data_IF_258838075066
#
_entry.id   IF_258838075066
#
_cell.length_a   1.000
_cell.length_b   1.000
_cell.length_c   1.000
_cell.angle_alpha   90.00
_cell.angle_beta   90.00
_cell.angle_gamma   90.00
#
_symmetry.space_group_name_H-M   'P 1'
#
loop_
_entity.id
_entity.type
_entity.pdbx_description
1 polymer ?
#
# COMPACT_ATOMS: atom_id res chain seq x y z
N UNK A 1 -15.88 8.89 3.49
CA UNK A 1 -14.72 9.30 2.80
C UNK A 1 -13.71 8.33 2.18
N UNK A 2 -14.03 7.86 1.18
CA UNK A 2 -13.28 6.77 0.37
C UNK A 2 -11.79 6.36 0.12
N UNK A 3 -11.29 8.07 0.58
CA UNK A 3 -9.54 8.15 0.40
C UNK A 3 -8.86 8.14 -0.92
N UNK A 4 -8.03 8.28 -1.49
CA UNK A 4 -7.51 8.00 -2.77
C UNK A 4 -6.84 6.41 -2.60
N UNK A 5 -6.35 6.04 -1.31
CA UNK A 5 -6.27 4.32 -1.98
C UNK A 5 -7.25 3.78 -2.82
N UNK A 6 -8.60 3.53 -2.09
CA UNK A 6 -9.71 2.75 -2.85
C UNK A 6 -9.90 3.28 -4.38
N UNK A 7 -9.81 4.22 -4.89
CA UNK A 7 -9.83 4.87 -6.17
C UNK A 7 -8.18 4.06 -7.02
N UNK A 8 -6.77 4.12 -6.45
CA UNK A 8 -6.01 3.37 -6.59
C UNK A 8 -6.30 2.37 -6.40
N UNK A 9 -6.37 1.77 -5.73
CA UNK A 9 -6.88 -0.21 -6.66
C UNK A 9 -8.46 -0.20 -7.28
N UNK A 10 -9.07 0.46 -7.67
CA UNK A 10 -9.79 0.03 -8.42
C UNK A 10 -9.62 0.15 -9.74
N UNK A 11 -8.73 0.98 -9.98
CA UNK A 11 -8.25 1.69 -11.12
C UNK A 11 -7.22 0.28 -11.46
N UNK A 12 -6.22 -0.49 -10.74
CA UNK A 12 -5.19 -1.74 -10.71
C UNK A 12 -6.30 -2.45 -11.51
N UNK A 13 -7.25 -2.57 -10.60
CA UNK A 13 -8.08 -3.93 -10.62
C UNK A 13 -8.98 -4.10 -12.13
N UNK A 14 -9.15 -2.58 -12.18
CA UNK A 14 -10.18 -2.36 -13.62
C UNK A 14 -8.80 -2.68 -14.44
N UNK A 15 -7.52 -1.89 -14.49
CA UNK A 15 -6.34 -2.52 -15.87
C UNK A 15 -5.99 -4.42 -16.01
N UNK A 16 -6.32 -4.65 -14.87
CA UNK A 16 -6.23 -6.22 -14.65
C UNK A 16 -7.52 -7.06 -15.32
N UNK A 17 -8.71 -7.10 -14.87
CA UNK A 17 -9.65 -6.92 -15.93
C UNK A 17 -9.94 -6.52 -17.65
N UNK A 18 -9.08 -5.53 -17.38
CA UNK A 18 -8.99 -5.54 -19.35
C UNK A 18 -8.22 -6.13 -19.83
N UNK A 19 -7.00 -6.61 -19.10
CA UNK A 19 -6.15 -7.37 -19.81
C UNK A 19 -6.46 -9.04 -19.79
N UNK A 20 -7.43 -9.36 -18.89
CA UNK A 20 -8.05 -10.71 -18.64
C UNK A 20 -9.22 -10.92 -19.93
N UNK A 21 -9.95 -9.88 -20.45
CA UNK A 21 -10.75 -9.81 -21.54
C UNK A 21 -10.14 -9.73 -22.27
N UNK A 22 -8.76 -9.12 -22.91
CA UNK A 22 -7.83 -8.88 -24.27
C UNK A 22 -7.52 -10.36 -24.22
N UNK A 23 -7.11 -11.56 -23.32
CA UNK A 23 -6.41 -12.74 -23.47
C UNK A 23 -7.92 -13.88 -23.21
N UNK A 24 -9.03 -13.54 -23.37
CA UNK A 24 -10.26 -14.14 -23.54
C UNK A 24 -10.72 -14.44 -22.83
N UNK A 25 -11.06 -14.29 -21.64
CA UNK A 25 -11.44 -14.53 -20.31
C UNK A 25 -12.83 -13.61 -20.05
N UNK A 26 -13.94 -13.99 -20.50
CA UNK A 26 -15.25 -13.53 -20.62
C UNK A 26 -16.08 -13.05 -19.88
N UNK A 27 -16.14 -13.65 -18.51
CA UNK A 27 -17.13 -13.42 -17.28
C UNK A 27 -16.55 -12.87 -16.38
N UNK A 28 -16.67 -12.10 -15.58
CA UNK A 28 -16.47 -11.73 -14.31
C UNK A 28 -16.90 -12.54 -13.18
N UNK A 29 -18.08 -13.92 -13.36
CA UNK A 29 -18.54 -14.36 -12.68
C UNK A 29 -18.21 -16.27 -12.84
N UNK A 30 -17.23 -16.20 -13.55
CA UNK A 30 -16.35 -16.98 -14.65
C UNK A 30 -15.18 -17.73 -12.95
N UNK A 31 -15.28 -18.81 -12.72
CA UNK A 31 -14.54 -19.32 -11.49
C UNK A 31 -13.08 -18.94 -12.01
N UNK A 32 -12.86 -19.71 -13.45
CA UNK A 32 -11.71 -19.09 -14.20
C UNK A 32 -10.90 -18.21 -14.36
N UNK A 33 -11.59 -16.98 -15.21
CA UNK A 33 -11.60 -15.70 -14.60
C UNK A 33 -11.06 -14.94 -13.25
N UNK A 34 -11.70 -15.40 -11.97
CA UNK A 34 -11.67 -15.08 -10.54
C UNK A 34 -10.65 -15.74 -10.23
N UNK A 35 -9.95 -16.82 -10.51
CA UNK A 35 -8.81 -17.58 -10.23
C UNK A 35 -7.13 -16.87 -11.35
N UNK A 36 -7.56 -16.55 -12.27
CA UNK A 36 -6.99 -15.66 -12.87
C UNK A 36 -6.50 -14.33 -12.72
N UNK A 37 -7.52 -14.37 -12.43
CA UNK A 37 -7.57 -12.45 -11.65
C UNK A 37 -6.84 -12.62 -10.65
N UNK A 38 -6.83 -13.49 -9.74
CA UNK A 38 -5.97 -13.64 -8.61
C UNK A 38 -4.56 -13.85 -8.59
N UNK A 39 -4.55 -14.66 -9.60
CA UNK A 39 -2.60 -15.18 -10.28
C UNK A 39 -2.33 -13.90 -10.61
N UNK A 40 -2.33 -12.99 -11.75
CA UNK A 40 -2.29 -11.61 -11.83
C UNK A 40 -1.99 -10.90 -10.46
N UNK A 41 -2.78 -10.60 -9.48
CA UNK A 41 -3.01 -9.96 -8.47
C UNK A 41 -1.56 -9.98 -8.19
N UNK A 42 -0.84 -11.16 -7.57
CA UNK A 42 0.15 -12.02 -6.77
C UNK A 42 1.32 -12.05 -7.78
N UNK A 43 1.30 -12.38 -9.02
CA UNK A 43 2.30 -12.00 -9.69
C UNK A 43 2.71 -10.49 -10.43
N UNK A 44 1.89 -9.50 -10.14
CA UNK A 44 2.46 -8.32 -10.16
C UNK A 44 2.59 -7.33 -8.69
N UNK A 45 2.27 -7.73 -7.93
CA UNK A 45 2.70 -7.84 -6.19
C UNK A 45 4.15 -8.51 -5.73
N UNK A 46 4.52 -9.21 -6.54
CA UNK A 46 5.80 -10.04 -6.15
C UNK A 46 6.85 -9.17 -6.56
N UNK A 47 6.69 -7.88 -7.06
CA UNK A 47 7.77 -6.34 -7.42
C UNK A 47 8.15 -6.06 -6.09
N UNK A 48 7.05 -6.13 -5.28
CA UNK A 48 6.59 -5.04 -4.25
C UNK A 48 7.71 -5.78 -3.23
N UNK A 49 7.64 -7.77 -3.29
CA UNK A 49 8.03 -8.32 -2.07
C UNK A 49 9.85 -8.47 -1.69
N UNK A 50 10.11 -7.44 -2.87
CA UNK A 50 11.75 -7.71 -2.47
C UNK A 50 12.04 -6.41 -1.82
N UNK A 51 11.09 -5.12 -1.76
CA UNK A 51 11.16 -3.97 -0.84
C UNK A 51 11.10 -4.31 0.79
N UNK A 52 11.08 -3.31 1.42
CA UNK A 52 11.55 -3.42 3.03
C UNK A 52 9.40 -3.21 3.48
N UNK A 53 9.22 -3.78 4.19
CA UNK A 53 7.88 -4.69 4.07
C UNK A 53 6.74 -5.11 3.11
N UNK A 54 6.97 -5.05 1.93
CA UNK A 54 6.98 -5.26 0.92
C UNK A 54 6.10 -6.72 0.84
N UNK A 55 6.53 -7.66 1.89
CA UNK A 55 5.60 -8.99 2.02
C UNK A 55 4.28 -8.50 2.54
N UNK A 56 4.30 -7.81 3.91
CA UNK A 56 3.08 -7.78 4.58
C UNK A 56 1.91 -7.05 3.74
N UNK A 57 2.44 -5.84 2.70
CA UNK A 57 1.42 -4.58 1.96
C UNK A 57 1.22 -6.17 0.52
N UNK A 58 2.23 -6.99 0.06
CA UNK A 58 1.28 -7.96 -0.39
C UNK A 58 0.23 -9.11 0.18
N UNK A 59 0.68 -9.34 1.48
CA UNK A 59 0.00 -10.31 2.15
C UNK A 59 -1.36 -8.63 2.35
N UNK A 60 -1.63 -8.34 2.56
CA UNK A 60 -3.12 -7.22 2.87
C UNK A 60 -3.59 -6.32 1.69
N UNK A 61 -2.69 -6.66 0.65
CA UNK A 61 -3.57 -6.38 -0.45
C UNK A 61 -4.25 -7.56 -1.36
N UNK A 62 -4.17 -9.06 -0.90
CA UNK A 62 -4.44 -9.76 -1.56
C UNK A 62 -5.99 -10.26 -0.20
N UNK A 63 -5.65 -9.84 1.02
CA UNK A 63 -7.04 -10.17 1.94
C UNK A 63 -7.73 -8.79 1.39
N UNK A 64 -7.48 -7.73 0.50
CA UNK A 64 -7.81 -6.66 0.60
C UNK A 64 -8.75 -7.38 -0.58
N UNK A 65 -8.43 -7.78 -2.06
CA UNK A 65 -8.99 -8.72 -3.04
C UNK A 65 -9.65 -9.84 -2.72
N UNK A 66 -9.82 -10.74 -1.79
CA UNK A 66 -10.13 -11.44 -1.47
C UNK A 66 -11.40 -11.00 -0.52
N UNK A 67 -11.73 -9.80 0.24
CA UNK A 67 -12.90 -9.21 0.57
C UNK A 67 -13.57 -8.73 -0.31
N UNK A 68 -13.04 -7.90 -1.12
CA UNK A 68 -13.91 -7.49 -2.63
C UNK A 68 -14.35 -8.28 -2.98
N UNK A 69 -13.89 -9.52 -3.72
CA UNK A 69 -14.80 -10.70 -3.98
C UNK A 69 -15.52 -11.08 -3.49
N UNK A 70 -15.88 -10.70 -2.59
CA UNK A 70 -16.80 -11.70 -1.13
C UNK A 70 -17.86 -10.77 -0.87
N UNK A 71 -17.75 -9.69 -1.09
CA UNK A 71 -18.23 -8.66 -0.49
C UNK A 71 -18.36 -8.22 0.77
N UNK A 72 -17.04 -8.39 1.25
CA UNK A 72 -17.22 -8.81 2.53
C UNK A 72 -16.29 -7.23 3.38
N UNK A 73 -16.77 -6.30 3.22
CA UNK A 73 -17.19 -4.65 3.41
C UNK A 73 -15.72 -4.49 4.86
N UNK A 74 -16.22 -5.73 6.21
CA UNK A 74 -15.38 -5.76 7.18
C UNK A 74 -14.48 -5.89 6.65
N UNK A 75 -13.42 -7.14 6.41
CA UNK A 75 -12.66 -7.40 6.14
C UNK A 75 -11.72 -6.14 4.72
N UNK A 76 -12.53 -5.75 3.35
CA UNK A 76 -11.68 -4.57 3.32
C UNK A 76 -11.72 -3.72 3.82
N UNK A 77 -12.58 -2.96 4.88
CA UNK A 77 -12.34 -2.03 5.81
C UNK A 77 -11.06 -2.29 6.39
N UNK A 78 -11.12 -3.36 7.51
CA UNK A 78 -9.82 -3.66 7.91
C UNK A 78 -8.81 -3.57 7.39
N UNK A 79 -7.92 -4.03 5.68
CA UNK A 79 -7.09 -3.84 4.78
C UNK A 79 -6.94 -2.01 4.48
N UNK A 80 -7.84 -1.51 4.35
CA UNK A 80 -7.56 -0.18 4.08
C UNK A 80 -7.25 0.66 5.20
N UNK A 81 -7.87 0.24 6.81
CA UNK A 81 -7.35 0.47 8.39
C UNK A 81 -5.73 0.20 8.10
N UNK A 82 -5.38 -0.91 7.82
CA UNK A 82 -3.70 -1.45 7.79
C UNK A 82 -3.13 -0.26 6.80
N UNK A 83 -3.47 -0.46 6.09
CA UNK A 83 -3.04 1.01 4.99
C UNK A 83 -2.66 1.77 5.17
N UNK A 84 -3.67 2.60 6.33
CA UNK A 84 -3.55 4.03 6.58
C UNK A 84 -2.99 3.73 7.56
N UNK A 85 -2.44 3.00 8.46
CA UNK A 85 -1.40 3.10 9.64
C UNK A 85 -2.37 2.87 10.81
N UNK A 86 -3.27 2.62 11.21
CA UNK A 86 -4.51 2.93 12.21
C UNK A 86 -4.41 1.88 12.83
N UNK A 87 -3.69 1.02 12.85
CA UNK A 87 -3.54 -0.30 13.79
C UNK A 87 -2.34 0.34 14.78
N UNK A 88 -2.83 0.39 16.52
CA UNK A 88 -1.81 0.49 17.03
C UNK A 88 -1.26 -0.81 17.66
N UNK A 89 -1.29 -1.73 17.41
CA UNK A 89 -0.73 -3.45 17.67
C UNK A 89 -0.65 -4.07 17.00
N UNK A 90 0.05 -4.92 16.40
CA UNK A 90 0.32 -5.99 15.58
C UNK A 90 -0.91 -6.86 15.84
N UNK A 91 -1.25 -7.48 17.45
CA UNK A 91 -1.74 -8.23 17.29
C UNK A 91 -3.57 -7.78 17.10
N UNK A 92 -3.77 -6.38 16.91
CA UNK A 92 -5.33 -6.27 16.79
C UNK A 92 -4.99 -6.27 15.07
N UNK A 93 -4.24 -6.22 14.78
CA UNK A 93 -4.09 -6.14 12.92
C UNK A 93 -4.39 -7.59 12.41
N UNK A 94 -3.41 -8.29 13.16
CA UNK A 94 -3.20 -9.55 12.82
C UNK A 94 -4.95 -10.68 12.84
N UNK A 95 -5.38 -10.23 14.15
CA UNK A 95 -6.96 -10.33 14.80
C UNK A 95 -7.71 -9.95 13.46
N UNK A 96 -7.94 -8.84 13.12
CA UNK A 96 -8.71 -8.19 11.70
C UNK A 96 -8.66 -9.14 10.62
N UNK A 97 -7.26 -9.07 10.69
CA UNK A 97 -7.23 -9.68 8.44
C UNK A 97 -6.66 -10.66 8.95
N UNK A 98 -6.16 -11.49 9.58
CA UNK A 98 -6.44 -13.14 9.78
C UNK A 98 -5.13 -13.34 9.03
N UNK A 99 -3.88 -12.89 8.92
CA UNK A 99 -2.47 -12.85 9.02
C UNK A 99 -1.89 -13.08 10.16
N UNK A 100 -1.10 -14.39 10.02
CA UNK A 100 -0.24 -14.21 11.48
C UNK A 100 0.69 -13.72 11.64
N UNK A 101 1.67 -13.54 10.59
CA UNK A 101 3.15 -12.85 10.76
C UNK A 101 2.73 -11.24 9.60
N UNK A 102 2.49 -10.41 10.55
CA UNK A 102 1.72 -9.07 10.11
C UNK A 102 2.57 -8.41 10.60
N UNK A 103 3.14 -7.56 10.27
CA UNK A 103 4.14 -6.04 10.69
C UNK A 103 2.69 -4.98 11.13
N UNK A 104 2.62 -3.79 11.74
CA UNK A 104 1.87 -2.96 11.25
C UNK A 104 2.73 -1.62 10.61
N UNK A 105 2.20 -0.51 9.81
CA UNK A 105 2.98 0.74 9.99
C UNK A 105 2.62 1.64 11.10
N UNK A 106 3.87 2.39 11.63
CA UNK A 106 4.47 3.30 12.78
C UNK A 106 5.25 4.14 12.27
N UNK A 107 5.16 4.91 13.01
CA UNK A 107 6.55 5.72 12.80
C UNK A 107 7.96 5.41 12.44
N UNK A 108 8.52 4.28 12.90
CA UNK A 108 9.27 3.97 12.67
C UNK A 108 10.15 3.27 10.77
N UNK A 109 8.66 2.84 10.33
CA UNK A 109 8.71 2.41 9.15
C UNK A 109 7.99 2.92 8.14
N UNK A 110 7.04 3.98 8.54
CA UNK A 110 6.54 5.01 7.64
C UNK A 110 6.60 4.87 6.45
N UNK A 111 7.82 5.45 6.33
CA UNK A 111 8.64 5.90 5.41
C UNK A 111 8.88 4.62 4.19
N UNK A 112 9.43 3.36 4.45
CA UNK A 112 9.64 2.13 3.91
C UNK A 112 7.89 2.60 2.91
N UNK A 113 6.77 2.22 3.66
CA UNK A 113 5.54 2.28 3.11
C UNK A 113 5.01 3.22 2.31
N UNK A 114 6.16 4.43 2.33
CA UNK A 114 5.63 5.71 1.49
C UNK A 114 6.15 5.23 -0.12
N UNK A 115 7.17 4.55 -0.19
CA UNK A 115 7.79 4.08 -1.12
C UNK A 115 7.24 3.13 -1.46
N UNK A 116 6.85 2.06 -0.74
CA UNK A 116 6.22 0.90 -1.54
C UNK A 116 4.86 1.41 -2.25
N UNK A 117 4.30 2.26 -1.53
CA UNK A 117 2.88 2.43 -2.28
C UNK A 117 3.11 3.80 -3.48
N UNK A 118 4.59 4.77 -3.56
CA UNK A 118 5.00 5.08 -4.81
C UNK A 118 4.63 4.04 -5.69
N UNK A 119 5.71 2.75 -5.86
CA UNK A 119 6.02 1.88 -6.55
C UNK A 119 4.57 0.81 -6.57
N UNK A 120 3.64 0.62 -5.70
CA UNK A 120 2.37 0.24 -6.03
C UNK A 120 1.39 1.10 -6.71
N UNK A 121 1.53 2.60 -7.29
CA UNK A 121 0.66 3.69 -7.70
C UNK A 121 1.14 3.53 -9.29
N UNK A 122 2.80 3.15 -9.45
CA UNK A 122 3.36 3.14 -10.77
C UNK A 122 2.73 1.89 -11.47
N UNK A 123 2.45 0.70 -10.45
CA UNK A 123 1.55 -0.49 -11.28
C UNK A 123 0.02 -0.57 -11.31
N UNK A 124 -0.26 0.33 -10.70
CA UNK A 124 -1.66 0.70 -11.05
C UNK A 124 -1.33 1.88 -11.72
N UNK A 125 -0.77 2.38 -12.83
CA UNK A 125 -0.70 3.17 -14.05
C UNK A 125 -0.93 4.43 -14.06
N UNK A 126 -0.02 4.90 -12.69
CA UNK A 126 0.04 6.43 -12.27
C UNK A 126 2.14 6.41 -12.49
N UNK A 127 1.92 7.77 -13.38
CA UNK A 127 3.34 8.40 -13.05
C UNK A 127 4.21 8.31 -12.11
N UNK A 128 3.81 8.46 -10.94
CA UNK A 128 4.43 8.64 -9.80
C UNK A 128 3.60 9.05 -8.67
N UNK A 129 4.14 9.26 -7.17
CA UNK A 129 3.57 9.89 -6.06
C UNK A 129 4.03 11.37 -5.85
N UNK A 130 3.10 12.31 -5.81
CA UNK A 130 3.51 13.88 -5.45
C UNK A 130 2.90 13.62 -3.83
N UNK A 131 3.84 13.88 -2.98
CA UNK A 131 3.80 14.68 -1.58
C UNK A 131 3.90 16.13 -1.08
N UNK A 132 3.27 16.50 -0.86
CA UNK A 132 3.24 17.54 -0.33
C UNK A 132 3.41 17.61 1.42
N UNK A 133 4.25 18.29 1.80
CA UNK A 133 4.52 18.53 3.39
C UNK A 133 4.35 19.67 3.62
N UNK A 134 2.98 19.80 4.30
CA UNK A 134 2.82 20.83 4.97
C UNK A 134 3.53 21.47 6.39
N UNK A 135 3.66 22.79 6.78
CA UNK A 135 3.52 23.05 8.01
C UNK A 135 5.13 22.90 8.79
N UNK A 136 5.91 21.99 7.35
CA UNK A 136 7.42 22.02 8.10
C UNK A 136 8.29 23.38 9.06
N UNK A 137 7.56 24.48 9.23
CA UNK A 137 8.44 25.20 9.66
C UNK A 137 8.10 24.75 11.28
N UNK A 138 6.78 23.81 12.14
CA UNK A 138 6.47 23.40 12.98
C UNK A 138 7.61 22.73 13.52
N UNK A 139 8.66 21.71 12.28
CA UNK A 139 9.03 21.32 13.31
C UNK A 139 10.31 21.87 14.25
N UNK A 140 10.47 22.89 14.24
CA UNK A 140 11.51 23.73 15.17
C UNK A 140 10.45 23.76 16.17
N UNK A 141 9.26 23.52 16.40
CA UNK A 141 8.41 24.32 17.78
C UNK A 141 8.45 22.92 18.54
N UNK A 142 8.70 21.54 18.04
CA UNK A 142 9.16 20.42 18.78
C UNK A 142 10.16 20.44 19.94
N UNK A 143 9.44 20.61 21.20
CA UNK A 143 10.41 20.56 22.51
C UNK A 143 11.36 19.76 22.41
N UNK A 144 10.97 18.41 22.49
CA UNK A 144 11.76 17.60 22.75
C UNK A 144 13.23 17.34 21.39
N UNK A 145 14.12 17.95 21.82
CA UNK A 145 15.74 17.68 20.76
C UNK A 145 15.57 16.58 19.68
N UNK A 146 15.32 15.59 20.65
CA UNK A 146 15.89 13.87 20.08
C UNK A 146 14.94 14.06 18.81
N UNK A 147 13.61 14.02 19.40
CA UNK A 147 12.34 13.94 18.43
C UNK A 147 12.38 15.34 17.35
N UNK A 148 12.74 15.87 17.35
CA UNK A 148 13.04 17.10 16.79
C UNK A 148 14.14 16.74 15.19
N UNK A 149 14.96 16.07 15.75
CA UNK A 149 16.62 15.68 15.31
C UNK A 149 16.05 14.70 14.16
N UNK A 150 15.24 13.65 14.60
CA UNK A 150 14.69 12.31 14.15
C UNK A 150 13.85 12.82 12.98
N UNK A 151 12.88 13.98 13.13
CA UNK A 151 11.87 14.59 11.88
C UNK A 151 13.12 15.04 11.12
N UNK A 152 13.42 15.88 11.29
CA UNK A 152 14.69 16.17 10.50
C UNK A 152 15.43 15.81 9.73
N UNK A 153 16.52 14.35 10.17
CA UNK A 153 16.73 13.19 9.58
C UNK A 153 16.40 12.33 8.34
N UNK A 154 14.73 12.44 8.99
CA UNK A 154 13.68 11.41 8.10
C UNK A 154 13.16 12.65 6.64
N UNK A 155 12.89 13.81 7.11
CA UNK A 155 12.96 14.40 5.93
C UNK A 155 14.03 14.90 5.10
N UNK A 156 15.35 15.07 5.65
CA UNK A 156 16.98 14.70 4.54
C UNK A 156 16.68 13.21 4.08
N UNK A 157 16.40 12.04 4.49
CA UNK A 157 16.41 11.03 4.13
C UNK A 157 15.45 10.95 2.70
N UNK A 158 14.25 11.60 3.32
CA UNK A 158 13.59 11.43 1.78
C UNK A 158 14.02 12.34 0.40
N UNK A 159 13.94 13.51 0.99
CA UNK A 159 15.10 14.58 0.37
C UNK A 159 16.53 13.80 -0.65
N UNK A 160 17.38 13.22 0.00
CA UNK A 160 18.37 12.21 -0.55
C UNK A 160 18.22 11.18 -1.54
N UNK A 161 16.78 10.49 -0.66
CA UNK A 161 16.59 9.50 -2.13
C UNK A 161 15.81 10.12 -3.46
N UNK A 162 15.07 11.00 -3.38
CA UNK A 162 14.60 11.65 -4.56
C UNK A 162 15.42 11.87 -5.38
N UNK A 163 16.71 13.22 -4.98
CA UNK A 163 17.20 13.32 -5.57
C UNK A 163 18.62 12.18 -6.26
N UNK A 164 18.90 10.87 -5.62
CA UNK A 164 19.52 10.26 -5.98
C UNK A 164 19.54 8.94 -6.90
N UNK A 165 17.38 9.20 -7.28
CA UNK A 165 16.60 8.41 -7.64
C UNK A 165 16.88 7.13 -7.20
N UNK A 166 16.80 6.88 -5.78
CA UNK A 166 16.44 5.68 -4.91
C UNK A 166 15.44 5.23 -4.52
N UNK A 167 14.13 6.12 -4.67
CA UNK A 167 12.99 6.46 -4.59
C UNK A 167 12.03 6.42 -5.86
N UNK A 168 11.62 5.28 -6.35
CA UNK A 168 11.09 5.21 -7.44
C UNK A 168 9.17 6.09 -7.21
N UNK A 169 10.18 7.16 -7.40
CA UNK A 169 8.68 8.47 -7.33
C UNK A 169 9.14 9.24 -8.62
#
# INVERSE_FOLDING_TARGET
DGGALPVIIGKWFSSISAELERDGFAAADDAAYKNEFRIRIMKKLRVLEGDVGGFDFAAVMREYYDAWQNDDDMRESAALKWFRGEYNTRTEARNALGIRSLSIINDENWYDYLKLFTAFSRLAGYSGLVVFIDECVNLYKIPNRISRENNYEKILSIFNDTMQGRAPG
#
